data_IF_173509512587
#
_entry.id   IF_173509512587
#
_cell.length_a   1.000
_cell.length_b   1.000
_cell.length_c   1.000
_cell.angle_alpha   90.00
_cell.angle_beta   90.00
_cell.angle_gamma   90.00
#
_symmetry.space_group_name_H-M   'P 1'
#
loop_
_entity.id
_entity.type
_entity.pdbx_description
1 polymer ?
#
# COMPACT_ATOMS: atom_id res chain seq x y z
N UNK A 1 42.35 -57.13 0.49
CA UNK A 1 43.58 -57.03 1.39
C UNK A 1 43.73 -55.26 1.28
N UNK A 2 43.51 -55.22 3.12
CA UNK A 2 43.53 -53.53 3.76
C UNK A 2 45.02 -53.46 3.53
N UNK A 3 45.39 -52.80 3.21
CA UNK A 3 46.33 -51.61 4.56
C UNK A 3 46.50 -49.95 3.91
N UNK A 4 46.56 -48.83 4.90
CA UNK A 4 46.55 -47.53 4.71
C UNK A 4 47.95 -47.42 4.74
N UNK A 5 48.42 -45.98 4.84
CA UNK A 5 48.18 -44.79 5.59
C UNK A 5 48.49 -43.20 5.27
N UNK A 6 47.98 -42.51 6.23
CA UNK A 6 48.13 -41.10 6.88
C UNK A 6 48.71 -39.85 6.34
N UNK A 7 48.12 -38.81 6.48
CA UNK A 7 47.51 -37.97 7.31
C UNK A 7 48.44 -36.78 7.53
N UNK A 8 47.35 -35.82 7.35
CA UNK A 8 46.97 -34.21 7.65
C UNK A 8 48.00 -33.37 8.09
N UNK A 9 48.33 -32.21 7.29
CA UNK A 9 48.17 -30.79 7.78
C UNK A 9 47.30 -29.70 7.88
N UNK A 10 47.15 -29.11 8.63
CA UNK A 10 45.76 -28.17 8.26
C UNK A 10 46.99 -26.85 8.25
N UNK A 11 46.68 -25.83 7.42
CA UNK A 11 47.04 -24.85 7.79
C UNK A 11 46.01 -22.92 7.29
N UNK A 12 45.76 -22.94 8.75
CA UNK A 12 44.54 -21.53 8.78
C UNK A 12 44.97 -20.88 8.35
N UNK A 13 44.49 -19.79 7.59
CA UNK A 13 44.39 -18.26 6.65
C UNK A 13 43.20 -17.67 7.58
N UNK A 14 43.82 -16.59 8.50
CA UNK A 14 43.24 -15.61 9.20
C UNK A 14 42.74 -14.45 8.07
N UNK A 15 41.04 -14.19 8.08
CA UNK A 15 41.29 -12.85 6.99
C UNK A 15 41.77 -11.59 7.09
N UNK A 16 42.40 -10.75 6.50
CA UNK A 16 43.12 -9.18 7.02
C UNK A 16 41.59 -8.32 6.98
N UNK A 17 42.01 -8.11 8.09
CA UNK A 17 40.77 -6.51 8.60
C UNK A 17 41.19 -5.61 7.47
N UNK A 18 40.71 -4.68 7.09
CA UNK A 18 41.33 -3.72 6.02
C UNK A 18 40.37 -2.19 7.09
N UNK A 19 41.12 -1.70 8.14
CA UNK A 19 40.43 -0.44 8.89
C UNK A 19 40.35 0.97 7.84
N UNK A 20 39.30 1.04 7.66
CA UNK A 20 38.64 2.01 7.39
C UNK A 20 38.81 3.02 8.14
N UNK A 21 39.68 4.35 8.34
CA UNK A 21 40.01 5.02 9.35
C UNK A 21 38.73 6.08 9.37
N UNK A 22 37.21 5.90 10.31
CA UNK A 22 36.34 6.92 10.61
C UNK A 22 37.39 8.05 11.40
N UNK A 23 37.72 9.40 10.42
CA UNK A 23 37.89 10.71 11.47
C UNK A 23 36.62 10.62 12.20
N UNK A 24 37.40 11.18 13.57
CA UNK A 24 35.59 11.28 14.87
C UNK A 24 36.20 12.82 14.47
N UNK A 25 35.24 13.67 14.38
CA UNK A 25 35.60 15.30 14.37
C UNK A 25 34.75 15.41 16.13
N UNK A 26 35.84 15.99 16.80
CA UNK A 26 35.78 16.19 18.17
C UNK A 26 35.50 17.98 18.15
N UNK A 27 34.43 18.16 18.44
CA UNK A 27 34.19 19.66 18.53
C UNK A 27 33.80 20.00 19.92
N UNK A 28 35.73 20.23 20.65
CA UNK A 28 35.19 20.97 22.24
C UNK A 28 34.87 22.05 22.14
N UNK A 29 33.09 22.48 22.62
CA UNK A 29 33.06 23.99 22.61
C UNK A 29 33.65 24.07 24.20
N UNK A 30 34.57 25.22 24.46
CA UNK A 30 34.41 25.66 25.40
C UNK A 30 33.90 26.89 25.44
N UNK A 31 33.10 26.76 26.81
CA UNK A 31 32.30 28.15 26.68
C UNK A 31 32.65 29.17 28.01
N UNK A 32 33.46 30.31 27.54
CA UNK A 32 33.47 31.33 28.59
C UNK A 32 32.03 32.18 28.72
N UNK A 33 31.82 32.40 29.88
CA UNK A 33 30.70 33.47 29.95
C UNK A 33 30.87 34.74 30.10
N UNK A 34 30.23 35.38 28.92
CA UNK A 34 29.95 36.88 28.77
C UNK A 34 28.58 36.95 28.97
N UNK A 35 28.39 38.20 30.09
CA UNK A 35 26.64 38.44 30.23
C UNK A 35 26.57 39.07 28.88
N UNK A 36 25.21 38.93 29.03
CA UNK A 36 24.70 39.74 27.50
C UNK A 36 24.04 41.23 27.88
N UNK A 37 24.24 42.00 27.03
CA UNK A 37 24.06 43.34 27.03
C UNK A 37 22.84 43.29 26.05
N UNK A 38 21.37 43.96 26.81
CA UNK A 38 20.22 43.83 26.39
C UNK A 38 19.76 44.82 25.12
N UNK A 39 19.16 44.36 24.14
CA UNK A 39 18.87 45.00 23.06
C UNK A 39 17.43 45.06 22.49
N UNK A 40 16.61 45.69 22.64
CA UNK A 40 14.75 45.26 22.39
C UNK A 40 15.25 45.41 20.87
N UNK A 41 14.73 44.37 20.13
CA UNK A 41 14.15 43.64 19.16
C UNK A 41 14.27 42.79 18.52
N UNK A 42 14.20 41.12 19.62
CA UNK A 42 13.82 40.05 18.96
C UNK A 42 12.51 39.77 18.58
N UNK A 43 12.06 39.53 17.50
CA UNK A 43 11.29 38.79 17.15
C UNK A 43 10.95 37.45 17.73
N UNK A 44 10.26 37.03 18.73
CA UNK A 44 9.74 35.51 19.50
C UNK A 44 9.30 34.92 18.78
N UNK A 45 9.94 34.18 17.85
CA UNK A 45 9.13 32.81 17.60
C UNK A 45 9.00 31.76 18.43
N UNK A 46 7.72 32.07 19.06
CA UNK A 46 7.13 30.86 20.02
C UNK A 46 6.65 29.74 19.35
N UNK A 47 7.64 28.23 19.45
CA UNK A 47 6.82 27.25 18.91
C UNK A 47 5.42 26.76 19.50
N UNK A 48 4.54 27.30 19.14
CA UNK A 48 3.35 26.90 19.72
C UNK A 48 2.88 25.34 20.03
N UNK A 49 3.02 24.82 20.72
CA UNK A 49 2.94 23.55 21.18
C UNK A 49 1.56 23.52 21.32
N UNK A 50 1.29 22.93 20.20
CA UNK A 50 0.07 22.75 19.75
C UNK A 50 -0.03 21.03 20.75
N UNK A 51 -1.08 21.03 21.29
CA UNK A 51 -1.45 20.28 21.99
C UNK A 51 -1.54 18.64 21.63
N UNK A 52 -1.00 17.42 21.33
CA UNK A 52 -1.23 16.65 20.83
C UNK A 52 -2.97 16.45 20.86
N UNK A 53 -4.41 16.04 19.58
CA UNK A 53 -4.91 15.57 19.82
C UNK A 53 -5.18 14.72 20.98
N UNK A 54 -6.35 14.52 21.62
CA UNK A 54 -6.58 12.96 22.71
C UNK A 54 -6.43 12.27 21.55
N UNK A 55 -5.20 11.31 21.96
CA UNK A 55 -5.03 10.01 21.50
C UNK A 55 -6.14 9.34 21.79
N UNK A 56 -7.32 9.56 20.43
CA UNK A 56 -8.35 8.60 20.26
C UNK A 56 -7.69 7.12 20.16
N UNK A 57 -7.71 6.28 21.04
CA UNK A 57 -6.95 4.63 20.76
C UNK A 57 -7.96 4.17 19.66
N UNK A 58 -7.07 4.30 18.57
CA UNK A 58 -7.46 3.51 18.07
C UNK A 58 -7.77 2.20 18.39
N UNK A 59 -8.90 1.31 18.24
CA UNK A 59 -9.58 0.05 18.60
C UNK A 59 -8.80 -1.20 18.88
N UNK A 60 -7.80 -1.11 20.70
CA UNK A 60 -7.10 -1.67 20.56
C UNK A 60 -7.53 -3.51 20.65
N UNK A 61 -8.17 -3.67 20.37
CA UNK A 61 -9.27 -5.05 20.49
C UNK A 61 -8.88 -5.95 19.66
N UNK A 62 -7.50 -6.95 19.22
CA UNK A 62 -7.62 -7.72 18.37
C UNK A 62 -8.80 -8.20 17.65
N UNK A 63 -8.08 -8.30 16.28
CA UNK A 63 -9.80 -9.19 15.76
C UNK A 63 -10.06 -10.48 16.13
N UNK A 64 -11.50 -10.93 16.15
CA UNK A 64 -12.04 -11.89 16.89
C UNK A 64 -12.01 -13.26 15.53
N UNK A 65 -11.88 -14.04 16.19
CA UNK A 65 -11.54 -15.66 15.13
C UNK A 65 -13.46 -15.89 14.32
N UNK A 66 -13.68 -15.64 13.22
CA UNK A 66 -14.83 -15.77 12.90
C UNK A 66 -15.64 -14.32 13.22
N UNK A 67 -15.04 -13.28 12.92
CA UNK A 67 -15.60 -11.83 13.33
C UNK A 67 -16.54 -12.01 12.58
N UNK A 68 -17.77 -11.96 12.66
CA UNK A 68 -19.19 -11.13 11.66
C UNK A 68 -18.75 -9.68 10.71
N UNK A 69 -18.04 -9.09 11.60
CA UNK A 69 -17.88 -7.87 10.31
C UNK A 69 -16.92 -8.68 9.28
N UNK A 70 -16.70 -9.29 8.87
CA UNK A 70 -15.87 -9.72 7.89
C UNK A 70 -16.61 -10.65 6.67
N UNK A 71 -17.79 -10.67 7.14
CA UNK A 71 -19.00 -11.60 6.24
C UNK A 71 -19.62 -10.48 5.40
N UNK A 72 -19.53 -11.24 4.12
CA UNK A 72 -20.47 -10.25 2.67
C UNK A 72 -22.39 -9.91 3.08
N UNK A 73 -22.95 -9.15 3.66
CA UNK A 73 -24.25 -8.97 3.51
C UNK A 73 -24.74 -8.84 1.94
N UNK A 74 -26.12 -8.99 1.99
CA UNK A 74 -26.64 -8.53 0.97
C UNK A 74 -26.41 -7.08 0.21
N UNK A 75 -26.71 -6.26 0.65
CA UNK A 75 -25.62 -4.76 0.20
C UNK A 75 -24.48 -4.73 -0.06
N UNK A 76 -23.36 -5.72 0.76
CA UNK A 76 -22.15 -5.09 -0.30
C UNK A 76 -22.29 -6.41 -1.54
N UNK A 77 -23.31 -7.19 -1.55
CA UNK A 77 -23.12 -8.23 -2.84
C UNK A 77 -24.01 -7.69 -4.03
N UNK A 78 -25.02 -6.50 -3.89
CA UNK A 78 -25.66 -5.81 -4.79
C UNK A 78 -25.12 -4.38 -5.44
N UNK A 79 -23.76 -4.11 -4.16
CA UNK A 79 -22.35 -2.94 -4.76
C UNK A 79 -22.14 -3.84 -5.38
N UNK A 80 -21.67 -4.89 -5.25
CA UNK A 80 -20.15 -5.53 -6.10
C UNK A 80 -21.03 -6.17 -7.44
N UNK A 81 -22.35 -6.39 -7.29
CA UNK A 81 -22.84 -6.77 -8.76
C UNK A 81 -22.94 -5.42 -9.61
N UNK A 82 -23.18 -4.27 -8.93
CA UNK A 82 -23.30 -2.76 -9.80
C UNK A 82 -22.13 -2.76 -10.19
N UNK A 83 -20.95 -2.30 -9.44
CA UNK A 83 -20.29 -1.98 -10.04
C UNK A 83 -19.62 -2.88 -11.09
N UNK A 84 -19.51 -4.09 -10.58
CA UNK A 84 -19.29 -5.12 -12.16
C UNK A 84 -20.34 -5.13 -13.16
N UNK A 85 -21.38 -4.84 -13.26
CA UNK A 85 -22.20 -4.41 -14.44
C UNK A 85 -21.71 -2.96 -15.17
N UNK A 86 -21.42 -1.98 -14.34
CA UNK A 86 -20.58 -0.69 -14.94
C UNK A 86 -19.20 -1.01 -16.00
N UNK A 87 -18.58 -1.54 -15.52
CA UNK A 87 -17.43 -2.42 -15.98
C UNK A 87 -17.39 -2.82 -16.79
N UNK A 88 -18.27 -4.02 -16.93
CA UNK A 88 -18.70 -4.74 -18.14
C UNK A 88 -19.50 -3.78 -19.49
N UNK A 89 -20.29 -3.12 -18.82
CA UNK A 89 -21.25 -2.35 -20.11
C UNK A 89 -19.99 -1.79 -20.39
N UNK A 90 -19.03 -1.10 -19.88
CA UNK A 90 -17.80 -0.18 -20.47
C UNK A 90 -16.98 -1.34 -21.44
N UNK A 91 -16.73 -2.20 -21.19
CA UNK A 91 -15.93 -3.07 -22.05
C UNK A 91 -16.39 -3.75 -22.62
N UNK A 92 -17.55 -3.99 -22.81
CA UNK A 92 -18.85 -4.08 -24.16
C UNK A 92 -18.88 -3.41 -25.21
N UNK A 93 -19.00 -2.01 -24.42
CA UNK A 93 -18.90 -0.95 -26.04
C UNK A 93 -18.03 -1.10 -26.12
N UNK A 94 -16.80 -1.01 -25.86
CA UNK A 94 -15.69 -1.18 -26.34
C UNK A 94 -15.37 -1.71 -27.09
N UNK A 95 -15.15 -3.56 -27.15
CA UNK A 95 -15.23 -4.17 -27.83
C UNK A 95 -16.53 -4.15 -29.37
N UNK A 96 -17.60 -3.70 -28.75
CA UNK A 96 -18.57 -3.35 -29.94
C UNK A 96 -18.28 -2.57 -30.98
N UNK A 97 -17.52 -1.54 -30.18
CA UNK A 97 -17.31 -0.11 -31.13
C UNK A 97 -16.28 -0.64 -31.77
N UNK A 98 -15.01 -0.83 -31.65
CA UNK A 98 -14.38 -1.72 -32.10
C UNK A 98 -13.96 -2.65 -33.04
N UNK A 99 -14.64 -3.33 -32.75
CA UNK A 99 -15.72 -4.43 -33.73
C UNK A 99 -16.13 -3.36 -34.84
N UNK A 100 -17.05 -2.29 -34.99
CA UNK A 100 -17.57 -2.17 -35.58
C UNK A 100 -17.22 -1.31 -36.58
N UNK A 101 -16.13 -0.66 -35.67
CA UNK A 101 -15.34 0.49 -36.36
C UNK A 101 -13.60 -0.22 -36.72
N UNK A 102 -13.81 -1.87 -36.84
CA UNK A 102 -12.25 -1.84 -37.06
C UNK A 102 -10.41 -1.21 -36.34
N UNK A 103 -11.57 -0.64 -35.47
CA UNK A 103 -9.88 -0.13 -34.69
C UNK A 103 -9.34 -0.61 -33.56
N UNK A 104 -8.90 -1.83 -33.39
CA UNK A 104 -8.18 -2.90 -32.43
C UNK A 104 -7.54 -2.11 -31.64
N UNK A 105 -6.63 -1.70 -32.20
CA UNK A 105 -5.27 -0.89 -31.30
C UNK A 105 -5.45 -0.27 -30.22
N UNK A 106 -6.33 0.73 -30.60
CA UNK A 106 -6.50 2.35 -30.03
C UNK A 106 -7.22 1.70 -28.83
N UNK A 107 -8.27 0.95 -28.52
CA UNK A 107 -8.95 0.52 -27.22
C UNK A 107 -8.05 -0.43 -26.20
N UNK A 108 -7.06 -0.93 -26.98
CA UNK A 108 -6.58 -2.11 -26.55
C UNK A 108 -5.16 -1.30 -25.62
N UNK A 109 -4.70 -0.09 -26.35
CA UNK A 109 -3.66 0.51 -25.73
C UNK A 109 -4.43 1.25 -25.01
N UNK A 110 -5.08 1.99 -25.01
CA UNK A 110 -5.92 2.98 -23.66
C UNK A 110 -6.53 2.18 -22.91
N UNK A 111 -6.70 0.38 -22.75
CA UNK A 111 -7.11 -0.35 -21.83
C UNK A 111 -5.68 -0.19 -20.94
N UNK A 112 -4.73 -0.54 -21.68
CA UNK A 112 -3.42 -0.86 -20.74
C UNK A 112 -2.62 0.15 -20.47
N UNK A 113 -2.97 1.75 -21.09
CA UNK A 113 -2.85 3.03 -20.25
C UNK A 113 -3.88 2.89 -19.20
N UNK A 114 -5.04 2.57 -19.00
CA UNK A 114 -5.93 2.39 -17.66
C UNK A 114 -5.70 1.51 -17.17
N UNK A 115 -4.74 0.56 -17.37
CA UNK A 115 -3.84 -0.33 -16.13
C UNK A 115 -2.94 0.40 -15.33
N UNK A 116 -2.00 0.42 -16.13
CA UNK A 116 -0.91 1.19 -15.55
C UNK A 116 -1.30 1.90 -14.87
N UNK A 117 -2.18 3.32 -14.94
CA UNK A 117 -2.83 4.17 -14.15
C UNK A 117 -3.67 3.81 -12.49
N UNK A 118 -4.38 2.55 -13.24
CA UNK A 118 -4.79 2.36 -11.76
C UNK A 118 -3.89 1.54 -11.02
N UNK A 119 -2.56 1.12 -11.13
CA UNK A 119 -1.71 0.60 -10.35
C UNK A 119 -1.34 2.18 -9.87
N UNK A 120 -0.78 3.05 -10.56
CA UNK A 120 -0.44 3.91 -9.72
C UNK A 120 -1.35 4.50 -8.77
N UNK A 121 -2.29 4.85 -9.49
CA UNK A 121 -3.61 5.51 -8.45
C UNK A 121 -3.85 5.02 -7.33
N UNK A 122 -3.56 3.29 -7.24
CA UNK A 122 -3.39 2.43 -5.92
C UNK A 122 -2.56 2.54 -5.05
N UNK A 123 -1.28 3.29 -5.30
CA UNK A 123 -0.43 3.63 -4.71
C UNK A 123 -0.12 4.84 -3.98
N UNK A 124 -0.99 5.76 -4.95
CA UNK A 124 -1.00 7.39 -4.42
C UNK A 124 -2.17 7.01 -3.14
N UNK A 125 -3.25 6.68 -3.54
CA UNK A 125 -4.35 6.50 -2.35
C UNK A 125 -3.80 6.14 -1.18
N UNK A 126 -3.15 4.71 -1.53
CA UNK A 126 -2.70 3.71 -0.29
C UNK A 126 -1.90 4.61 0.76
N UNK A 127 -0.55 5.32 0.00
CA UNK A 127 0.12 6.08 0.58
C UNK A 127 -0.23 7.52 1.18
N UNK A 128 -1.12 8.33 0.73
CA UNK A 128 -2.22 8.66 1.74
C UNK A 128 -3.04 8.51 2.81
N UNK A 129 -3.67 7.47 2.52
CA UNK A 129 -4.32 7.01 3.72
C UNK A 129 -3.60 6.46 4.90
N UNK A 130 -2.40 5.73 4.47
CA UNK A 130 -1.60 5.22 5.61
C UNK A 130 -0.49 6.51 6.70
N UNK A 131 -0.33 7.27 5.87
CA UNK A 131 0.36 8.51 6.21
C UNK A 131 -0.23 9.66 7.00
N UNK A 132 -1.41 9.80 6.27
CA UNK A 132 -2.35 11.24 6.80
C UNK A 132 -3.93 10.98 7.20
N UNK A 133 -3.99 11.63 8.28
CA UNK A 133 -5.24 11.02 9.18
C UNK A 133 -5.54 10.54 10.41
N UNK A 134 -6.38 10.19 10.77
CA UNK A 134 -7.27 8.67 11.75
C UNK A 134 -8.31 8.72 10.93
N UNK A 135 -9.14 7.36 12.77
CA UNK A 135 -10.52 7.18 12.20
C UNK A 135 -11.62 8.28 12.38
N UNK A 136 -10.60 9.61 13.06
CA UNK A 136 -12.06 10.43 13.30
C UNK A 136 -11.91 11.52 11.43
N UNK A 137 -10.87 11.19 10.55
CA UNK A 137 -11.27 11.87 9.42
C UNK A 137 -12.78 11.71 8.61
N UNK A 138 -12.95 13.10 8.44
CA UNK A 138 -14.41 13.01 7.76
C UNK A 138 -15.05 12.30 6.24
N UNK A 139 -15.58 11.56 6.38
CA UNK A 139 -15.29 10.79 4.98
C UNK A 139 -14.65 9.61 5.15
N UNK A 140 -13.21 9.66 5.24
CA UNK A 140 -12.67 8.79 5.06
C UNK A 140 -11.64 8.00 6.26
N UNK A 141 -12.47 8.28 7.40
CA UNK A 141 -11.86 7.88 8.85
C UNK A 141 -11.97 6.21 8.85
N UNK A 142 -13.01 5.57 8.88
CA UNK A 142 -13.08 4.51 8.47
C UNK A 142 -12.15 3.61 7.54
N UNK A 143 -11.87 4.46 6.53
CA UNK A 143 -11.07 3.49 5.55
C UNK A 143 -9.55 3.79 6.00
N UNK A 144 -9.07 5.06 6.73
CA UNK A 144 -7.73 5.34 7.25
C UNK A 144 -7.65 4.41 8.38
N UNK A 145 -8.36 4.02 9.37
CA UNK A 145 -8.25 3.71 10.58
C UNK A 145 -8.05 1.90 9.75
N UNK A 146 -8.93 1.48 8.77
CA UNK A 146 -8.88 -0.03 8.44
C UNK A 146 -7.72 -0.47 7.61
N UNK A 147 -7.01 0.79 6.86
CA UNK A 147 -5.59 0.75 6.32
C UNK A 147 -4.13 0.41 7.31
N UNK A 148 -4.39 1.49 8.18
CA UNK A 148 -3.37 1.64 9.41
C UNK A 148 -3.69 0.49 9.90
N UNK A 149 -4.94 0.23 10.20
CA UNK A 149 -4.45 -1.45 11.02
C UNK A 149 -4.25 -2.30 10.56
N UNK A 150 -4.27 -2.48 9.43
CA UNK A 150 -4.12 -3.66 8.54
C UNK A 150 -2.61 -3.82 8.82
N UNK A 151 -1.68 -3.26 8.84
CA UNK A 151 -0.39 -3.55 9.08
C UNK A 151 -0.12 -4.33 10.17
N UNK A 152 -0.86 -4.01 11.32
CA UNK A 152 -1.09 -4.94 12.70
C UNK A 152 -1.59 -6.10 12.11
N UNK A 153 -2.27 -6.41 11.66
CA UNK A 153 -3.22 -7.82 11.67
C UNK A 153 -3.96 -8.01 10.17
N UNK A 154 -2.74 -8.42 8.90
CA UNK A 154 -2.68 -8.72 7.72
C UNK A 154 -3.44 -9.79 7.50
N UNK A 155 -3.63 -10.96 8.11
CA UNK A 155 -4.30 -11.95 8.04
C UNK A 155 -5.66 -11.24 7.83
N UNK A 156 -6.28 -10.15 8.28
CA UNK A 156 -7.78 -10.18 8.29
C UNK A 156 -8.11 -9.80 6.49
N UNK A 157 -7.22 -8.78 5.87
CA UNK A 157 -7.85 -8.76 4.65
C UNK A 157 -7.84 -10.37 3.53
N UNK A 158 -6.87 -11.64 4.09
CA UNK A 158 -7.43 -12.77 3.56
C UNK A 158 -8.96 -13.63 4.17
N UNK A 159 -9.15 -13.03 5.22
CA UNK A 159 -10.27 -13.84 5.48
C UNK A 159 -11.38 -12.54 5.19
N UNK A 160 -11.57 -11.44 5.06
CA UNK A 160 -12.76 -10.51 4.34
C UNK A 160 -13.37 -11.40 3.24
N UNK A 161 -14.51 -11.41 3.48
CA UNK A 161 -15.39 -12.55 2.35
C UNK A 161 -15.42 -11.40 0.97
N UNK A 162 -15.27 -11.72 -0.47
CA UNK A 162 -15.13 -10.93 -1.74
C UNK A 162 -16.00 -9.83 -1.54
N UNK A 163 -17.52 -9.92 -1.17
CA UNK A 163 -17.94 -8.35 -1.53
C UNK A 163 -17.85 -8.03 -0.33
N UNK A 164 -17.79 -8.19 0.92
CA UNK A 164 -17.17 -6.93 1.97
C UNK A 164 -15.92 -6.01 1.68
N UNK A 165 -15.23 -6.91 1.09
CA UNK A 165 -13.65 -6.46 0.43
C UNK A 165 -14.00 -5.45 -0.76
N UNK A 166 -14.49 -5.69 -1.09
CA UNK A 166 -14.98 -4.85 -2.86
C UNK A 166 -15.96 -3.61 -2.46
N UNK A 167 -17.21 -3.92 -1.47
CA UNK A 167 -18.12 -3.06 -1.81
C UNK A 167 -18.40 -1.65 -2.21
N UNK A 168 -17.48 -0.95 -1.20
CA UNK A 168 -17.32 0.63 -1.68
C UNK A 168 -16.48 0.91 -2.45
N UNK A 169 -15.09 0.13 -2.90
CA UNK A 169 -15.20 0.24 -4.45
C UNK A 169 -15.72 0.26 -5.25
N UNK A 170 -16.70 -0.44 -5.53
CA UNK A 170 -17.50 -1.36 -6.15
C UNK A 170 -18.62 -0.24 -6.28
N UNK A 171 -19.43 0.56 -5.12
CA UNK A 171 -19.73 1.60 -4.74
C UNK A 171 -19.72 2.83 -5.39
N UNK A 172 -18.09 3.38 -5.46
CA UNK A 172 -17.22 4.26 -6.31
C UNK A 172 -17.06 3.90 -7.86
N UNK A 173 -17.12 2.63 -8.32
CA UNK A 173 -16.87 2.52 -9.37
C UNK A 173 -18.24 2.93 -10.33
N UNK A 174 -19.55 2.16 -9.71
CA UNK A 174 -20.76 2.32 -10.08
C UNK A 174 -20.61 4.22 -10.09
N UNK A 175 -20.97 5.02 -9.57
CA UNK A 175 -21.03 6.28 -9.17
C UNK A 175 -20.56 7.19 -10.31
N UNK A 176 -19.50 7.01 -10.80
CA UNK A 176 -18.33 7.43 -11.44
C UNK A 176 -18.06 6.99 -13.07
N UNK A 177 -18.61 5.70 -13.25
CA UNK A 177 -18.54 5.11 -14.72
C UNK A 177 -20.12 4.74 -14.95
N UNK A 178 -21.28 4.76 -14.62
CA UNK A 178 -22.22 4.73 -14.79
C UNK A 178 -22.77 5.95 -15.62
N UNK A 179 -21.98 7.21 -15.59
CA UNK A 179 -22.49 8.51 -15.97
C UNK A 179 -21.82 8.08 -17.21
N UNK A 180 -20.80 7.87 -17.66
CA UNK A 180 -20.08 7.31 -18.79
C UNK A 180 -20.61 6.54 -19.55
N UNK A 181 -21.02 5.01 -19.11
CA UNK A 181 -21.36 4.60 -20.15
C UNK A 181 -23.24 5.26 -20.94
N UNK A 182 -23.47 5.91 -20.00
CA UNK A 182 -24.53 6.32 -20.53
C UNK A 182 -24.43 7.56 -21.16
N UNK A 183 -23.88 7.89 -21.48
CA UNK A 183 -23.51 9.15 -22.39
C UNK A 183 -22.36 9.23 -23.50
N UNK A 184 -21.52 8.20 -23.27
CA UNK A 184 -20.29 7.79 -24.13
C UNK A 184 -20.21 6.41 -25.33
N UNK A 185 -20.10 6.89 -26.14
CA UNK A 185 -19.96 5.60 -27.29
C UNK A 185 -18.65 5.53 -27.70
N UNK A 186 -17.73 6.05 -27.50
CA UNK A 186 -16.12 5.95 -28.00
C UNK A 186 -15.71 4.55 -27.25
N UNK A 187 -15.15 3.57 -28.29
CA UNK A 187 -14.70 2.46 -28.02
C UNK A 187 -13.59 2.58 -27.06
N UNK A 188 -12.40 3.89 -27.24
CA UNK A 188 -11.18 3.87 -26.56
C UNK A 188 -11.78 4.43 -25.14
N UNK A 189 -12.29 5.60 -24.63
CA UNK A 189 -13.16 6.03 -23.76
C UNK A 189 -13.48 4.86 -22.81
N UNK A 190 -14.33 3.84 -23.52
CA UNK A 190 -14.62 2.91 -22.73
C UNK A 190 -13.92 2.01 -22.58
N UNK A 191 -12.88 1.78 -23.52
CA UNK A 191 -11.52 0.54 -22.52
C UNK A 191 -10.71 1.62 -21.80
N UNK A 192 -10.51 2.96 -21.52
CA UNK A 192 -9.76 3.22 -20.77
C UNK A 192 -10.67 3.19 -19.33
N UNK A 193 -11.24 3.16 -19.30
CA UNK A 193 -12.55 4.11 -18.72
C UNK A 193 -12.84 1.94 -17.86
N UNK A 194 -13.65 1.24 -18.78
CA UNK A 194 -13.85 -0.20 -17.85
C UNK A 194 -12.20 -0.68 -17.48
N UNK A 195 -11.04 -0.60 -17.74
CA UNK A 195 -9.77 -1.38 -17.46
C UNK A 195 -9.32 -0.40 -15.99
N UNK A 196 -9.70 0.85 -15.95
CA UNK A 196 -9.01 1.71 -15.21
C UNK A 196 -9.88 1.41 -14.08
N UNK A 197 -11.30 1.55 -14.20
CA UNK A 197 -12.51 1.38 -13.16
C UNK A 197 -11.98 0.13 -12.43
N UNK A 198 -12.30 -1.72 -13.69
CA UNK A 198 -11.88 -2.40 -13.33
C UNK A 198 -10.59 -3.08 -12.21
N UNK A 199 -9.44 -2.45 -12.75
CA UNK A 199 -8.35 -3.38 -11.41
C UNK A 199 -8.86 -1.70 -10.20
N UNK A 200 -9.03 -1.05 -10.26
CA UNK A 200 -9.50 0.34 -9.19
C UNK A 200 -9.83 -0.71 -8.34
N UNK A 201 -11.71 -1.28 -8.93
CA UNK A 201 -12.22 -1.95 -7.96
C UNK A 201 -11.72 -3.20 -7.09
N UNK A 202 -11.00 -4.30 -8.26
CA UNK A 202 -10.59 -5.23 -8.00
C UNK A 202 -9.43 -5.03 -6.89
N UNK A 203 -8.34 -3.75 -6.87
CA UNK A 203 -7.04 -3.67 -6.08
C UNK A 203 -7.23 -4.51 -4.74
N UNK A 204 -8.36 -4.81 -3.89
CA UNK A 204 -8.30 -5.05 -2.58
C UNK A 204 -8.35 -6.32 -2.94
N UNK A 205 -8.77 -7.09 -3.90
CA UNK A 205 -8.42 -8.29 -4.16
C UNK A 205 -7.50 -8.52 -4.65
N UNK A 206 -6.69 -7.98 -5.21
CA UNK A 206 -5.31 -8.04 -5.33
C UNK A 206 -4.23 -8.15 -4.43
N UNK A 207 -4.09 -7.22 -3.67
CA UNK A 207 -4.19 -6.88 -2.56
C UNK A 207 -4.21 -8.30 -1.01
N UNK A 208 -5.55 -8.64 -1.47
CA UNK A 208 -5.45 -9.67 -0.30
C UNK A 208 -4.67 -11.11 -0.85
N UNK A 209 -4.96 -11.43 -2.16
CA UNK A 209 -4.14 -11.83 -2.56
C UNK A 209 -2.54 -12.12 -2.42
N UNK A 210 -2.15 -10.79 -2.40
CA UNK A 210 -0.44 -10.48 -2.12
C UNK A 210 -0.36 -11.25 -0.61
N UNK A 211 -1.20 -11.24 0.17
CA UNK A 211 -0.95 -11.87 1.96
C UNK A 211 -1.39 -13.11 1.92
N UNK A 212 -1.96 -13.93 0.45
CA UNK A 212 -1.70 -15.36 0.95
C UNK A 212 -0.37 -16.11 0.26
N UNK A 213 -0.26 -17.59 0.81
CA UNK A 213 1.00 -18.48 0.77
C UNK A 213 0.42 -18.86 -1.16
N UNK A 214 1.11 -19.23 -1.60
CA UNK A 214 1.12 -19.68 -3.31
C UNK A 214 -0.02 -20.68 -3.34
N UNK A 215 0.68 -21.93 -2.07
CA UNK A 215 -0.40 -23.04 -1.75
C UNK A 215 -1.85 -22.78 -1.30
N UNK A 216 -2.29 -22.07 -0.85
CA UNK A 216 -3.69 -21.31 -0.57
C UNK A 216 -4.54 -20.82 -1.96
N UNK A 217 -3.63 -20.19 -2.96
CA UNK A 217 -4.03 -19.64 -4.02
C UNK A 217 -4.12 -20.02 -5.05
N UNK A 218 -5.89 -19.88 -5.88
CA UNK A 218 -5.92 -20.64 -7.43
C UNK A 218 -4.88 -20.45 -8.24
N UNK A 219 -4.23 -21.45 -8.73
CA UNK A 219 -3.35 -21.28 -9.70
C UNK A 219 -3.10 -20.37 -10.90
N UNK A 220 -4.39 -19.95 -11.27
CA UNK A 220 -4.43 -18.81 -12.25
C UNK A 220 -3.90 -17.48 -11.26
N UNK A 221 -4.01 -17.50 -10.20
CA UNK A 221 -3.91 -16.12 -8.97
C UNK A 221 -2.03 -15.68 -8.96
N UNK A 222 -1.81 -17.13 -8.86
CA UNK A 222 -0.33 -17.28 -8.76
C UNK A 222 0.40 -16.64 -9.84
N UNK A 223 -0.06 -17.60 -11.16
CA UNK A 223 0.57 -17.46 -12.66
C UNK A 223 0.12 -15.97 -12.75
N UNK A 224 -0.39 -15.02 -12.43
CA UNK A 224 -0.65 -13.84 -12.47
C UNK A 224 0.36 -13.11 -11.42
N UNK A 225 0.35 -13.67 -10.40
CA UNK A 225 1.36 -12.70 -9.52
C UNK A 225 2.47 -12.94 -10.36
N UNK A 226 3.37 -14.44 -10.78
CA UNK A 226 4.27 -14.43 -11.17
C UNK A 226 4.87 -13.99 -12.70
N UNK A 227 3.56 -13.30 -13.60
CA UNK A 227 4.11 -12.26 -14.90
C UNK A 227 3.69 -11.63 -14.44
N UNK A 228 3.68 -10.57 -13.44
CA UNK A 228 4.00 -9.55 -12.88
C UNK A 228 2.92 -8.80 -12.92
N UNK A 229 1.58 -9.54 -13.64
CA UNK A 229 -0.23 -8.80 -13.88
C UNK A 229 -1.05 -8.49 -12.26
N UNK A 230 -0.83 -9.15 -11.29
CA UNK A 230 -1.25 -8.72 -10.03
C UNK A 230 0.59 -8.62 -9.13
N UNK A 231 0.04 -7.58 -8.45
CA UNK A 231 1.00 -7.56 -6.81
C UNK A 231 1.39 -8.95 -6.07
N UNK A 232 2.89 -9.26 -6.41
CA UNK A 232 3.15 -10.51 -5.27
C UNK A 232 2.79 -10.16 -4.40
N UNK A 233 3.14 -11.52 -3.74
CA UNK A 233 3.81 -11.43 -2.05
C UNK A 233 5.15 -11.11 -1.63
N UNK A 234 5.79 -11.18 -2.65
CA UNK A 234 7.52 -10.46 -2.04
C UNK A 234 7.54 -8.84 -1.95
N UNK A 235 6.83 -8.54 -2.85
CA UNK A 235 6.59 -6.59 -3.36
C UNK A 235 5.79 -6.11 -1.91
N UNK A 236 4.42 -6.67 -2.08
CA UNK A 236 3.56 -6.22 -1.01
C UNK A 236 4.09 -6.55 0.66
N UNK A 237 4.66 -7.52 0.58
CA UNK A 237 5.65 -8.28 1.86
C UNK A 237 6.47 -7.12 2.08
N UNK A 238 7.43 -6.40 1.68
CA UNK A 238 8.10 -5.89 1.95
C UNK A 238 7.71 -4.24 2.39
N UNK A 239 6.23 -3.97 1.58
CA UNK A 239 5.80 -2.66 2.62
C UNK A 239 5.17 -2.58 3.94
N UNK A 240 4.96 -3.76 4.09
CA UNK A 240 4.82 -4.18 5.73
C UNK A 240 6.20 -4.26 6.39
N UNK A 241 7.48 -3.89 6.10
CA UNK A 241 8.22 -3.69 6.73
C UNK A 241 8.94 -2.90 7.19
N UNK A 242 9.38 -2.18 7.75
CA UNK A 242 10.05 -0.71 8.60
C UNK A 242 11.16 -0.51 7.13
N UNK A 243 11.23 0.77 6.69
CA UNK A 243 10.56 1.86 7.81
C UNK A 243 8.82 2.31 7.13
N UNK A 244 8.17 1.18 6.42
CA UNK A 244 6.81 1.12 5.82
C UNK A 244 6.56 2.68 4.94
N UNK A 245 7.83 2.59 3.92
CA UNK A 245 7.62 3.97 3.61
C UNK A 245 7.77 3.70 1.60
N UNK A 246 7.22 2.28 1.62
CA UNK A 246 7.96 2.00 0.18
C UNK A 246 6.57 0.49 -0.59
N UNK A 247 6.17 0.48 -1.74
CA UNK A 247 5.61 -0.14 -2.05
C UNK A 247 4.19 -0.21 -1.93
N UNK A 248 3.99 0.65 -1.93
CA UNK A 248 2.38 1.21 -1.89
C UNK A 248 1.12 0.71 -2.95
N UNK A 249 1.86 0.33 -4.38
CA UNK A 249 0.85 -0.22 -5.18
C UNK A 249 0.48 -1.15 -5.29
N UNK A 250 -0.54 -1.76 -5.12
CA UNK A 250 -1.62 -2.91 -5.19
C UNK A 250 -2.36 -3.54 -6.18
N UNK A 251 -2.29 -2.97 -7.27
CA UNK A 251 -3.07 -3.62 -8.44
C UNK A 251 -1.82 -4.58 -9.45
N UNK A 252 -0.70 -3.98 -10.04
CA UNK A 252 0.05 -4.76 -10.18
C UNK A 252 1.55 -5.01 -9.33
N UNK A 253 2.15 -3.70 -8.51
CA UNK A 253 3.02 -3.22 -7.99
C UNK A 253 4.39 -2.49 -9.31
N UNK A 254 3.70 -2.78 -10.57
CA UNK A 254 4.55 -1.90 -12.11
C UNK A 254 5.07 -0.88 -11.45
N UNK A 255 4.47 0.09 -10.44
CA UNK A 255 5.16 1.51 -10.38
C UNK A 255 6.29 1.47 -9.14
N UNK A 256 5.99 0.49 -8.17
CA UNK A 256 6.85 0.67 -6.76
C UNK A 256 8.43 0.82 -7.25
N UNK A 257 8.65 0.08 -7.99
CA UNK A 257 10.24 0.19 -8.23
C UNK A 257 10.75 1.47 -8.65
N UNK A 258 9.98 2.38 -9.61
CA UNK A 258 10.17 3.71 -9.99
C UNK A 258 9.76 4.75 -8.91
N UNK A 259 8.94 4.76 -8.47
CA UNK A 259 8.61 5.61 -6.93
C UNK A 259 9.34 5.45 -6.01
N UNK A 260 9.60 4.15 -5.72
CA UNK A 260 10.65 4.22 -4.48
C UNK A 260 12.17 4.77 -4.65
N UNK A 261 12.82 4.28 -5.85
CA UNK A 261 13.92 4.66 -6.43
C UNK A 261 14.28 6.35 -6.44
N UNK A 262 13.19 6.66 -7.30
CA UNK A 262 13.02 8.57 -6.88
C UNK A 262 12.39 9.04 -5.76
N UNK A 263 12.08 8.38 -5.04
CA UNK A 263 11.49 9.20 -4.01
C UNK A 263 10.56 10.20 -3.61
N UNK A 264 9.40 9.21 -4.65
CA UNK A 264 8.65 9.95 -5.35
C UNK A 264 7.38 10.43 -4.23
N UNK A 265 7.12 9.45 -2.79
CA UNK A 265 6.56 10.01 -1.98
C UNK A 265 7.11 10.64 -1.14
N UNK A 266 8.33 10.26 -0.30
CA UNK A 266 9.22 11.09 0.36
C UNK A 266 9.37 12.43 -0.11
N UNK A 267 9.40 12.87 -1.35
CA UNK A 267 8.95 14.08 -1.95
C UNK A 267 7.91 15.09 -1.77
N UNK A 268 7.00 14.10 -2.01
CA UNK A 268 5.23 14.75 -1.56
C UNK A 268 5.01 14.93 -0.25
N UNK A 269 5.70 13.93 1.10
CA UNK A 269 5.73 14.16 2.02
C UNK A 269 6.15 15.35 2.98
N UNK A 270 7.65 15.58 2.30
CA UNK A 270 8.32 17.29 2.28
C UNK A 270 7.87 18.00 2.37
N UNK A 271 7.05 18.06 0.90
CA UNK A 271 6.24 19.72 0.01
C UNK A 271 5.11 19.52 1.01
N UNK A 272 4.24 18.31 1.57
CA UNK A 272 2.99 18.54 2.08
C UNK A 272 3.45 19.46 3.74
N UNK A 273 4.58 18.63 4.24
CA UNK A 273 5.09 19.11 5.51
C UNK A 273 5.56 21.05 5.45
N UNK A 274 6.26 21.14 4.39
CA UNK A 274 6.61 22.36 4.55
C UNK A 274 5.46 23.34 3.77
N UNK A 275 4.23 22.99 3.11
CA UNK A 275 3.51 23.45 2.72
C UNK A 275 2.49 23.79 4.12
N UNK A 276 2.12 22.82 4.79
CA UNK A 276 1.09 22.61 5.45
C UNK A 276 1.32 22.11 6.62
N UNK A 277 2.70 21.73 7.31
CA UNK A 277 2.88 21.63 8.67
C UNK A 277 2.70 20.35 8.88
N UNK A 278 1.92 19.60 7.84
CA UNK A 278 1.38 17.94 8.13
C UNK A 278 2.31 17.09 8.14
N UNK A 279 2.80 16.15 9.25
CA UNK A 279 3.70 14.94 9.13
C UNK A 279 3.26 13.67 8.72
N UNK A 280 3.59 13.29 7.86
CA UNK A 280 3.51 11.74 7.75
C UNK A 280 3.59 10.93 8.50
N UNK A 281 2.52 9.98 8.71
CA UNK A 281 2.44 8.32 10.12
C UNK A 281 4.39 7.91 9.66
N UNK A 282 4.44 7.91 8.66
CA UNK A 282 5.66 6.76 8.17
C UNK A 282 7.16 7.98 9.03
N UNK A 283 7.10 8.95 9.10
CA UNK A 283 8.28 9.54 9.74
C UNK A 283 8.47 9.23 11.41
N UNK A 284 7.50 8.44 12.03
CA UNK A 284 7.43 8.32 13.14
C UNK A 284 8.24 6.85 13.72
N UNK A 285 8.52 7.05 14.92
CA UNK A 285 9.28 5.08 15.00
C UNK A 285 8.24 4.46 15.41
N UNK A 286 8.23 3.24 14.23
CA UNK A 286 7.52 2.26 14.68
C UNK A 286 7.07 1.67 15.56
N UNK A 287 5.39 2.60 16.06
CA UNK A 287 4.68 1.99 17.28
C UNK A 287 4.36 0.50 17.41
N UNK A 288 3.60 0.30 18.45
CA UNK A 288 3.10 -1.20 18.29
C UNK A 288 2.07 -1.71 16.93
N UNK A 289 1.58 -0.87 16.87
CA UNK A 289 0.07 -0.25 15.69
C UNK A 289 0.94 -0.54 14.43
N UNK A 290 2.14 -0.66 13.64
CA UNK A 290 2.74 -0.89 12.35
C UNK A 290 3.08 -2.78 12.85
N UNK A 291 3.54 -3.07 14.00
CA UNK A 291 4.41 -4.05 14.07
C UNK A 291 3.05 -5.64 13.98
N UNK A 292 3.41 -6.45 13.05
CA UNK A 292 2.46 -7.32 12.46
C UNK A 292 2.60 -8.42 14.05
N UNK A 293 0.99 -8.20 14.30
CA UNK A 293 1.09 -9.66 15.23
C UNK A 293 0.84 -10.53 14.77
N UNK A 294 1.46 -12.07 15.32
CA UNK A 294 1.40 -13.21 14.76
C UNK A 294 0.02 -14.31 15.31
N UNK A 295 -0.98 -14.49 14.12
CA UNK A 295 -2.22 -15.48 14.67
C UNK A 295 -1.41 -16.47 15.96
N UNK A 296 -2.74 -15.98 17.04
CA UNK A 296 -2.46 -17.18 18.06
C UNK A 296 -2.22 -18.42 17.71
N UNK A 297 -2.01 -19.42 18.83
CA UNK A 297 -2.44 -20.58 17.89
C UNK A 297 -3.60 -21.40 18.10
N UNK A 298 -4.49 -20.92 19.03
CA UNK A 298 -5.79 -20.66 18.99
C UNK A 298 -6.80 -20.25 17.75
N UNK A 299 -5.99 -19.31 17.00
CA UNK A 299 -6.44 -18.73 15.81
C UNK A 299 -6.04 -19.56 14.43
N UNK A 300 -5.30 -20.43 14.63
CA UNK A 300 -4.99 -21.54 13.64
C UNK A 300 -5.23 -22.73 13.58
N UNK A 301 -5.68 -23.02 14.92
CA UNK A 301 -6.17 -24.54 14.72
C UNK A 301 -7.32 -24.83 14.44
N UNK A 302 -8.19 -23.90 14.15
CA UNK A 302 -9.53 -23.92 13.19
C UNK A 302 -9.78 -23.89 12.13
N UNK A 303 -8.60 -23.59 11.23
CA UNK A 303 -8.20 -23.79 10.11
C UNK A 303 -8.40 -25.48 8.92
#
# INVERSE_FOLDING_TARGET
MSILPQHNHYLTRSPTHNPWHRKRIICSATTTPTKPKSSPNQLTFEPQFVTPPNLVTSSSTPPVLNDPSLQSTWSHRTWVATGCTTVLVSLAKAIAGAGDSHIWLEPMLAGYIGYILADLGSGVYHWGIDNYGDGSTPIFGNQIEAFQGHHKWPWTITRRQFANNLHALARTVAFFVLPVDLVCNDPIVNAFVGVLAGCIMFSQQFHAWAHGTKSKLPPIVVALQDVGLFVSRSQHGAHHRQPYNNNYCIVSGVWNEFLDKNKVFEALEMALYFKLGVRPRSWSEPTTDWTEETETASQVAVQ
#
